data_IF_860774054545
#
_entry.id   IF_860774054545
#
_cell.length_a   1.000
_cell.length_b   1.000
_cell.length_c   1.000
_cell.angle_alpha   90.00
_cell.angle_beta   90.00
_cell.angle_gamma   90.00
#
_symmetry.space_group_name_H-M   'P 1'
#
loop_
_entity.id
_entity.type
_entity.pdbx_description
1 polymer ?
#
# COMPACT_ATOMS: atom_id res chain seq x y z
N UNK A 1 -4.75 -41.67 11.35
CA UNK A 1 -4.43 -40.26 10.67
C UNK A 1 -3.81 -39.05 11.76
N UNK A 2 -3.20 -38.47 11.06
CA UNK A 2 -2.58 -37.41 11.80
C UNK A 2 -2.65 -36.39 10.86
N UNK A 3 -3.07 -35.62 11.65
CA UNK A 3 -3.02 -33.92 11.47
C UNK A 3 -1.74 -33.07 11.96
N UNK A 4 -1.31 -31.97 10.93
CA UNK A 4 -0.60 -30.81 11.41
C UNK A 4 -0.79 -29.60 11.17
N UNK A 5 -0.77 -28.82 12.00
CA UNK A 5 -0.50 -27.57 11.49
C UNK A 5 -0.03 -26.45 11.76
N UNK A 6 0.43 -25.53 11.28
CA UNK A 6 1.21 -24.58 11.15
C UNK A 6 1.16 -23.44 10.01
N UNK A 7 1.69 -22.13 11.33
CA UNK A 7 1.40 -20.59 11.16
C UNK A 7 2.79 -20.13 10.61
N UNK A 8 2.71 -19.25 9.70
CA UNK A 8 3.33 -18.78 8.94
C UNK A 8 3.40 -16.96 8.44
N UNK A 9 4.12 -15.96 8.73
CA UNK A 9 3.94 -15.02 8.54
C UNK A 9 3.70 -14.55 6.72
N UNK A 10 3.07 -13.63 6.29
CA UNK A 10 2.98 -13.80 5.25
C UNK A 10 2.60 -12.05 4.81
N UNK A 11 3.02 -11.69 3.69
CA UNK A 11 3.14 -10.20 3.26
C UNK A 11 2.45 -10.44 2.34
N UNK A 12 1.01 -9.11 2.26
CA UNK A 12 0.40 -8.96 1.35
C UNK A 12 0.68 -7.29 0.90
N UNK A 13 -0.22 -6.93 -0.39
CA UNK A 13 0.18 -5.34 -0.56
C UNK A 13 -1.22 -5.69 -1.64
N UNK A 14 -2.01 -4.46 -0.70
CA UNK A 14 -3.76 -4.04 -1.28
C UNK A 14 -3.14 -2.65 -2.12
N UNK A 15 -4.55 -3.05 -3.06
CA UNK A 15 -4.13 -2.01 -3.82
C UNK A 15 -5.61 -1.26 -3.16
N UNK A 16 -5.74 0.25 -2.83
CA UNK A 16 -6.85 0.80 -2.49
C UNK A 16 -7.18 2.21 -3.46
N UNK A 17 -8.40 2.30 -3.25
CA UNK A 17 -9.09 3.67 -4.27
C UNK A 17 -9.80 4.50 -3.54
N UNK A 18 -8.94 5.68 -3.05
CA UNK A 18 -9.77 6.39 -2.58
C UNK A 18 -10.35 7.80 -3.51
N UNK A 19 -11.86 8.20 -3.05
CA UNK A 19 -12.37 8.80 -3.72
C UNK A 19 -12.80 9.97 -2.25
N UNK A 20 -12.80 11.28 -2.98
CA UNK A 20 -13.49 12.18 -2.12
C UNK A 20 -14.65 13.40 -2.99
N UNK A 21 -15.48 13.25 -2.73
CA UNK A 21 -16.96 13.95 -2.61
C UNK A 21 -16.91 15.64 -2.41
N UNK A 22 -17.32 16.91 -3.10
CA UNK A 22 -17.18 17.88 -3.44
C UNK A 22 -17.40 18.89 -1.58
N UNK A 23 -18.08 17.93 -1.14
CA UNK A 23 -18.81 17.78 0.07
C UNK A 23 -17.74 17.52 1.55
N UNK A 24 -16.61 16.99 1.12
CA UNK A 24 -15.67 16.32 2.57
C UNK A 24 -16.17 15.18 2.44
N UNK A 25 -17.32 14.47 1.73
CA UNK A 25 -17.36 12.82 2.40
C UNK A 25 -16.95 12.10 1.41
N UNK A 26 -15.58 11.27 2.09
CA UNK A 26 -14.84 10.57 1.24
C UNK A 26 -14.76 8.82 1.68
N UNK A 27 -14.39 7.80 0.39
CA UNK A 27 -14.55 6.81 1.16
C UNK A 27 -13.15 6.40 0.57
N UNK A 28 -12.89 4.75 0.67
CA UNK A 28 -11.66 4.24 0.41
C UNK A 28 -12.23 2.61 0.01
N UNK A 29 -11.94 2.18 -1.19
CA UNK A 29 -12.39 0.95 -1.54
C UNK A 29 -10.82 -0.15 -1.93
N UNK A 30 -11.04 -1.46 -1.64
CA UNK A 30 -10.21 -2.44 -1.99
C UNK A 30 -10.30 -3.08 -3.42
N UNK A 31 -9.19 -2.63 -4.12
CA UNK A 31 -9.33 -3.25 -5.73
C UNK A 31 -8.34 -4.36 -6.12
N UNK A 32 -7.72 -5.18 -4.83
CA UNK A 32 -6.92 -6.08 -5.07
C UNK A 32 -6.28 -6.49 -3.76
N UNK A 33 -6.15 -7.92 -3.45
CA UNK A 33 -4.81 -7.75 -2.62
C UNK A 33 -3.98 -8.87 -3.66
N UNK A 34 -2.62 -9.00 -3.43
CA UNK A 34 -1.95 -9.28 -4.33
C UNK A 34 -0.47 -10.09 -3.09
N UNK A 35 0.28 -11.23 -3.90
CA UNK A 35 1.69 -11.40 -2.78
C UNK A 35 2.19 -10.93 -3.24
N UNK A 36 2.76 -10.22 -3.94
CA UNK A 36 3.87 -9.37 -4.71
C UNK A 36 3.80 -7.78 -5.54
N UNK A 37 4.72 -7.04 -4.68
CA UNK A 37 4.77 -5.75 -4.85
C UNK A 37 4.71 -5.26 -6.33
N UNK A 38 5.48 -5.40 -7.29
CA UNK A 38 5.36 -4.83 -8.43
C UNK A 38 4.08 -5.58 -8.90
N UNK A 39 3.72 -6.55 -9.00
CA UNK A 39 2.33 -7.01 -9.42
C UNK A 39 1.33 -6.03 -8.91
N UNK A 40 1.26 -5.46 -7.53
CA UNK A 40 0.36 -4.69 -7.34
C UNK A 40 0.45 -3.30 -7.23
N UNK A 41 1.60 -3.11 -7.77
CA UNK A 41 1.96 -2.10 -8.65
C UNK A 41 1.53 -1.57 -9.94
N UNK A 42 1.73 -2.78 -10.81
CA UNK A 42 1.27 -2.36 -12.10
C UNK A 42 0.06 -2.50 -12.54
N UNK A 43 -1.13 -3.01 -11.41
CA UNK A 43 -2.54 -3.66 -11.56
C UNK A 43 -2.93 -1.87 -11.24
N UNK A 44 -2.13 -1.37 -9.61
CA UNK A 44 -3.07 -0.25 -9.25
C UNK A 44 -2.60 0.72 -10.75
N UNK A 45 -1.86 0.92 -11.37
CA UNK A 45 -1.01 1.77 -12.15
C UNK A 45 -2.00 1.79 -12.92
N UNK A 46 -2.36 0.38 -13.75
CA UNK A 46 -3.71 0.24 -15.01
C UNK A 46 -4.86 0.56 -14.85
N UNK A 47 -5.14 0.24 -13.25
CA UNK A 47 -6.88 0.54 -13.01
C UNK A 47 -6.48 2.41 -13.15
N UNK A 48 -5.63 2.76 -12.29
CA UNK A 48 -5.57 4.50 -12.46
C UNK A 48 -5.99 4.84 -13.49
N UNK A 49 -4.83 4.43 -14.77
CA UNK A 49 -4.95 4.89 -15.81
C UNK A 49 -6.19 4.64 -17.06
N UNK A 50 -6.78 3.16 -16.49
CA UNK A 50 -8.07 3.49 -17.12
C UNK A 50 -9.00 3.98 -16.55
N UNK A 51 -9.00 4.60 -15.50
CA UNK A 51 -9.86 5.32 -14.73
C UNK A 51 -9.62 7.09 -15.44
N UNK A 52 -8.55 7.60 -15.86
CA UNK A 52 -7.79 8.52 -15.80
C UNK A 52 -8.44 9.22 -17.75
N UNK A 53 -8.20 7.75 -18.19
CA UNK A 53 -8.88 7.71 -20.05
C UNK A 53 -10.72 8.05 -19.83
N UNK A 54 -11.84 7.29 -18.89
CA UNK A 54 -12.74 7.51 -18.72
C UNK A 54 -13.14 9.09 -18.04
N UNK A 55 -12.37 9.70 -17.64
CA UNK A 55 -12.51 10.75 -17.08
C UNK A 55 -12.29 11.46 -17.98
N UNK A 56 -10.91 11.43 -18.86
CA UNK A 56 -10.81 12.61 -20.08
C UNK A 56 -9.83 13.64 -19.44
N UNK A 57 -9.58 13.78 -18.48
CA UNK A 57 -8.21 14.40 -17.82
C UNK A 57 -6.91 14.59 -18.73
N UNK A 58 -6.16 15.38 -18.74
CA UNK A 58 -5.42 15.85 -18.73
C UNK A 58 -4.06 15.19 -18.02
N UNK A 59 -2.91 14.34 -19.11
CA UNK A 59 -1.51 13.56 -18.82
C UNK A 59 -1.21 14.62 -17.47
N UNK A 60 -0.69 14.40 -16.21
CA UNK A 60 -0.27 15.06 -15.19
C UNK A 60 -1.33 15.99 -14.17
N UNK A 61 -2.62 15.84 -14.20
CA UNK A 61 -3.55 16.36 -13.31
C UNK A 61 -3.62 15.35 -11.89
N UNK A 62 -3.48 17.12 -11.20
CA UNK A 62 -2.93 16.15 -9.66
C UNK A 62 -4.48 15.87 -9.28
N UNK A 63 -5.87 15.47 -10.01
CA UNK A 63 -6.82 15.23 -8.83
C UNK A 63 -6.75 13.70 -9.03
N UNK A 64 -5.49 13.28 -10.17
CA UNK A 64 -5.83 11.57 -10.25
C UNK A 64 -3.72 11.44 -9.61
N UNK A 65 -3.54 10.58 -8.71
CA UNK A 65 -2.76 10.67 -8.21
C UNK A 65 -2.07 8.95 -8.61
N UNK A 66 -1.32 8.90 -9.58
CA UNK A 66 -0.74 7.69 -9.87
C UNK A 66 0.15 6.63 -8.30
N UNK A 67 0.00 5.59 -8.07
CA UNK A 67 0.69 5.07 -7.17
C UNK A 67 2.25 4.93 -7.28
N UNK A 68 2.81 4.89 -6.52
CA UNK A 68 4.33 5.21 -6.39
C UNK A 68 4.85 3.88 -6.23
N UNK A 69 6.39 3.69 -6.91
CA UNK A 69 6.28 1.83 -6.93
C UNK A 69 7.04 1.75 -5.50
N UNK A 70 6.74 0.69 -5.35
CA UNK A 70 7.12 -0.06 -3.96
C UNK A 70 8.32 -0.24 -4.03
N UNK A 71 9.31 1.05 -2.93
CA UNK A 71 10.44 0.89 -2.80
C UNK A 71 10.94 0.15 -1.67
N UNK A 72 11.49 -1.27 -1.39
CA UNK A 72 11.54 -1.94 0.34
C UNK A 72 12.45 -1.53 0.60
N UNK A 73 13.19 -0.79 -0.04
CA UNK A 73 14.08 0.25 1.07
C UNK A 73 13.48 0.76 1.98
N UNK A 74 12.07 1.25 1.83
CA UNK A 74 11.62 2.07 2.94
C UNK A 74 11.17 1.44 4.04
N UNK A 75 10.82 0.42 3.95
CA UNK A 75 10.17 -0.23 4.99
C UNK A 75 11.07 -0.74 5.95
N UNK A 76 11.91 -1.37 5.43
CA UNK A 76 13.23 -2.33 5.87
C UNK A 76 13.73 -1.23 6.82
N UNK A 77 13.66 0.35 6.54
CA UNK A 77 14.31 1.56 7.36
C UNK A 77 13.14 2.14 8.68
N UNK A 78 11.99 1.58 8.37
CA UNK A 78 11.18 2.01 9.08
C UNK A 78 10.59 0.86 10.31
N UNK A 79 11.21 -0.15 9.68
CA UNK A 79 11.03 -1.48 10.90
C UNK A 79 12.50 -1.42 12.10
N UNK A 80 13.25 -1.37 11.27
CA UNK A 80 14.66 -0.97 11.93
C UNK A 80 14.60 0.08 13.12
N UNK A 81 13.82 1.19 12.31
CA UNK A 81 13.56 2.44 13.69
C UNK A 81 12.76 1.98 14.51
N UNK A 82 11.75 1.15 14.40
CA UNK A 82 10.26 0.75 15.17
C UNK A 82 11.50 -0.35 15.95
N UNK A 83 12.77 -1.32 15.84
CA UNK A 83 13.09 -2.14 16.41
C UNK A 83 14.18 -1.59 17.70
N UNK A 84 14.33 0.02 17.10
CA UNK A 84 15.46 0.54 18.68
C UNK A 84 15.15 -0.01 19.77
N UNK A 85 16.52 -0.88 20.52
CA UNK A 85 16.38 -1.09 21.76
C UNK A 85 15.89 -0.22 22.78
N UNK A 86 15.03 -0.38 23.85
CA UNK A 86 14.89 0.96 24.58
C UNK A 86 16.41 0.95 25.46
N UNK A 87 16.95 1.84 25.48
CA UNK A 87 18.11 2.59 26.15
C UNK A 87 17.73 2.08 27.80
N UNK A 88 17.95 0.72 28.61
CA UNK A 88 17.90 0.92 29.66
C UNK A 88 18.58 2.18 30.12
N UNK A 89 17.35 3.12 30.58
CA UNK A 89 17.54 3.83 31.78
C UNK A 89 18.44 3.51 32.81
N UNK A 90 19.44 3.49 32.86
CA UNK A 90 20.67 2.97 33.80
C UNK A 90 19.87 4.34 35.09
N UNK A 91 19.49 3.60 36.03
CA UNK A 91 19.54 4.09 37.35
C UNK A 91 20.82 4.13 37.80
N UNK A 92 21.13 5.46 38.15
CA UNK A 92 22.36 5.73 38.68
C UNK A 92 22.32 6.93 39.77
#
# INVERSE_FOLDING_TARGET
MKIEYRIKPVTRYIVTRYEESENGAAATSIGGEYDNADIAYEVGYAVCKVEHDKLGWPTGDDRLLYPQKFDTNYLLNQLNQAQAPNRVLGYA
#
